data_IF_736026936594
#
_entry.id   IF_736026936594
#
_cell.length_a   1.000
_cell.length_b   1.000
_cell.length_c   1.000
_cell.angle_alpha   90.00
_cell.angle_beta   90.00
_cell.angle_gamma   90.00
#
_symmetry.space_group_name_H-M   'P 1'
#
loop_
_entity.id
_entity.type
_entity.pdbx_description
1 polymer ?
#
# COMPACT_ATOMS: atom_id res chain seq x y z
N UNK A 1 -23.03 4.76 13.19
CA UNK A 1 -22.53 5.61 11.80
C UNK A 1 -22.27 4.61 11.09
N UNK A 2 -23.41 4.60 9.90
CA UNK A 2 -23.03 3.54 8.91
C UNK A 2 -22.12 3.94 7.69
N UNK A 3 -21.00 3.09 7.41
CA UNK A 3 -19.90 3.97 6.53
C UNK A 3 -20.72 3.98 4.98
N UNK A 4 -20.90 4.94 4.71
CA UNK A 4 -21.30 5.48 2.99
C UNK A 4 -19.64 4.98 2.12
N UNK A 5 -19.32 4.32 1.96
CA UNK A 5 -17.78 5.05 2.06
C UNK A 5 -17.49 3.39 0.41
N UNK A 6 -17.27 3.02 -0.68
CA UNK A 6 -16.75 2.13 -1.68
C UNK A 6 -15.56 1.87 -1.19
N UNK A 7 -14.42 1.22 -1.04
CA UNK A 7 -12.99 1.13 0.01
C UNK A 7 -12.24 0.26 -1.49
N UNK A 8 -11.77 0.66 -2.14
CA UNK A 8 -10.45 -0.29 -2.80
C UNK A 8 -9.54 -0.75 -2.09
N UNK A 9 -8.93 -2.10 -2.10
CA UNK A 9 -7.83 -1.75 -1.84
C UNK A 9 -6.83 -2.67 -2.09
N UNK A 10 -5.77 -2.32 -2.30
CA UNK A 10 -4.46 -2.95 -3.05
C UNK A 10 -3.67 -3.07 -2.63
N UNK A 11 -3.21 -4.30 -2.44
CA UNK A 11 -2.19 -5.64 -2.23
C UNK A 11 -0.74 -5.17 -2.23
N UNK A 12 0.35 -5.10 -1.16
CA UNK A 12 1.44 -5.44 -1.48
C UNK A 12 1.88 -6.47 -0.59
N UNK A 13 2.15 -7.48 -0.93
CA UNK A 13 2.80 -8.38 0.02
C UNK A 13 4.28 -8.65 0.22
N UNK A 14 4.68 -7.78 1.61
CA UNK A 14 6.20 -8.07 2.15
C UNK A 14 5.78 -9.47 3.03
N UNK A 15 6.46 -10.20 2.21
CA UNK A 15 6.56 -11.86 3.23
C UNK A 15 7.18 -11.49 4.33
N UNK A 16 6.36 -10.91 4.95
CA UNK A 16 6.66 -10.85 6.90
C UNK A 16 5.89 -11.96 7.45
N UNK A 17 6.43 -13.59 8.11
CA UNK A 17 6.24 -14.25 8.51
C UNK A 17 4.39 -13.89 9.24
N UNK A 18 3.53 -14.66 8.76
CA UNK A 18 2.48 -15.22 9.76
C UNK A 18 2.61 -15.92 10.47
N UNK A 19 3.47 -15.96 11.91
CA UNK A 19 4.03 -16.81 12.42
C UNK A 19 3.69 -16.52 13.99
N UNK A 20 2.44 -16.41 14.65
CA UNK A 20 1.55 -17.03 15.47
C UNK A 20 -0.17 -17.28 15.29
N UNK A 21 -0.21 -18.36 14.98
CA UNK A 21 -1.80 -18.36 15.08
C UNK A 21 -1.75 -20.20 15.05
N UNK A 22 -1.06 -19.97 16.85
CA UNK A 22 -1.52 -21.70 17.16
C UNK A 22 -3.00 -21.30 17.79
N UNK A 23 -3.67 -21.83 18.40
CA UNK A 23 -4.97 -21.49 19.44
C UNK A 23 -4.26 -22.45 20.55
N UNK A 24 -4.92 -22.06 21.95
CA UNK A 24 -4.06 -22.14 23.24
C UNK A 24 -5.57 -23.48 23.60
N UNK A 25 -4.95 -24.96 23.12
CA UNK A 25 -5.63 -25.96 23.56
C UNK A 25 -4.95 -27.46 23.18
N UNK A 26 -3.48 -27.22 23.75
CA UNK A 26 -3.18 -28.57 24.36
C UNK A 26 -2.39 -28.13 25.52
N UNK A 27 -3.00 -27.61 26.88
CA UNK A 27 -1.68 -27.65 27.72
C UNK A 27 -1.93 -29.01 28.47
N UNK A 28 -1.06 -29.81 27.99
CA UNK A 28 -0.54 -30.87 28.70
C UNK A 28 -0.43 -30.77 29.95
N UNK A 29 -1.11 -31.25 30.92
CA UNK A 29 -0.80 -31.06 32.64
C UNK A 29 0.16 -31.96 33.22
N UNK A 30 1.21 -32.17 32.17
CA UNK A 30 2.84 -32.96 33.29
C UNK A 30 3.59 -32.08 32.57
N UNK A 31 4.38 -31.89 33.94
CA UNK A 31 5.97 -30.79 33.27
C UNK A 31 7.26 -31.70 33.17
N UNK A 32 6.99 -32.73 33.26
CA UNK A 32 8.01 -33.99 32.91
C UNK A 32 8.14 -34.39 31.35
N UNK A 33 6.86 -34.15 30.09
CA UNK A 33 6.80 -34.64 29.41
C UNK A 33 6.46 -33.47 28.22
N UNK A 34 7.06 -32.31 28.00
CA UNK A 34 7.58 -31.27 27.16
C UNK A 34 8.47 -30.86 26.37
N UNK A 35 7.88 -31.78 25.16
CA UNK A 35 9.55 -31.56 24.26
C UNK A 35 10.42 -30.47 23.83
N UNK A 36 9.62 -29.24 24.40
CA UNK A 36 9.90 -27.87 23.85
C UNK A 36 11.30 -27.61 24.92
N UNK A 37 11.14 -27.97 26.41
CA UNK A 37 12.25 -27.53 27.27
C UNK A 37 13.16 -28.06 27.01
N UNK A 38 13.78 -29.13 26.28
CA UNK A 38 15.06 -29.41 25.27
C UNK A 38 15.78 -28.80 24.22
N UNK A 39 14.71 -27.66 23.96
CA UNK A 39 14.72 -27.10 22.92
C UNK A 39 14.86 -25.58 23.04
N UNK A 40 14.27 -24.94 23.94
CA UNK A 40 14.91 -23.57 24.36
C UNK A 40 15.96 -22.86 24.28
N UNK A 41 17.56 -23.50 24.71
CA UNK A 41 18.38 -22.96 24.25
C UNK A 41 18.63 -22.73 23.00
N UNK A 42 18.09 -23.41 22.56
CA UNK A 42 18.03 -23.82 20.55
C UNK A 42 17.83 -22.66 20.00
N UNK A 43 16.14 -22.11 20.83
CA UNK A 43 15.39 -21.35 20.46
C UNK A 43 15.73 -19.93 20.40
N UNK A 44 16.25 -19.87 21.73
CA UNK A 44 16.83 -18.67 22.73
C UNK A 44 18.43 -18.35 21.58
N UNK A 45 19.39 -18.92 21.13
CA UNK A 45 20.21 -18.91 20.10
C UNK A 45 19.63 -18.50 19.03
N UNK A 46 18.75 -19.27 18.36
CA UNK A 46 18.56 -18.78 16.73
C UNK A 46 17.68 -17.15 16.87
N UNK A 47 17.21 -17.40 18.12
CA UNK A 47 16.60 -15.76 18.28
C UNK A 47 17.18 -14.56 18.55
N UNK A 48 18.80 -15.20 19.20
CA UNK A 48 19.71 -13.49 19.30
C UNK A 48 20.24 -14.03 18.46
N UNK A 49 20.48 -14.27 17.46
CA UNK A 49 21.18 -14.87 15.89
C UNK A 49 20.30 -13.84 14.81
N UNK A 50 19.03 -13.96 14.53
CA UNK A 50 18.16 -13.26 14.01
C UNK A 50 18.15 -12.02 14.95
N UNK A 51 18.26 -11.65 16.05
CA UNK A 51 18.49 -10.46 16.49
C UNK A 51 19.92 -9.28 15.92
N UNK A 52 20.93 -10.11 16.05
CA UNK A 52 21.96 -9.75 15.35
C UNK A 52 22.25 -9.71 13.96
N UNK A 53 21.68 -10.39 13.31
CA UNK A 53 21.48 -10.14 11.88
C UNK A 53 20.32 -8.73 11.61
N UNK A 54 19.24 -9.02 12.29
CA UNK A 54 18.39 -7.88 12.09
C UNK A 54 19.44 -6.11 12.41
N UNK A 55 20.07 -6.40 13.54
CA UNK A 55 20.95 -5.07 13.45
C UNK A 55 21.71 -5.07 12.82
N UNK A 56 22.63 -5.95 12.24
CA UNK A 56 23.79 -6.04 10.77
C UNK A 56 23.08 -5.48 9.76
N UNK A 57 21.55 -6.00 9.41
CA UNK A 57 21.02 -5.73 8.44
C UNK A 57 20.50 -4.39 7.92
N UNK A 58 20.16 -3.70 9.47
CA UNK A 58 19.86 -2.40 9.44
C UNK A 58 21.22 -1.56 9.56
N UNK A 59 22.12 -1.74 9.35
CA UNK A 59 23.69 -0.82 9.56
C UNK A 59 23.88 -1.51 7.86
N UNK A 60 23.32 -1.75 7.31
CA UNK A 60 23.51 -1.63 5.86
C UNK A 60 23.04 -0.76 5.06
N UNK A 61 23.41 -0.03 4.78
CA UNK A 61 23.04 1.50 4.16
C UNK A 61 22.35 1.32 2.42
N UNK A 62 20.70 0.21 2.25
CA UNK A 62 20.32 0.71 0.88
C UNK A 62 20.42 2.11 0.35
N UNK A 63 21.35 1.97 -0.45
CA UNK A 63 21.17 2.85 -1.15
C UNK A 63 20.64 2.78 -2.78
N UNK A 64 19.41 3.54 -2.60
CA UNK A 64 18.79 3.40 -3.89
C UNK A 64 18.94 4.56 -4.96
N UNK A 65 19.38 3.93 -6.33
CA UNK A 65 20.57 4.75 -7.44
C UNK A 65 18.79 5.16 -8.26
N UNK A 66 18.27 6.28 -8.56
CA UNK A 66 17.35 7.18 -9.25
C UNK A 66 18.12 6.78 -10.45
N UNK A 67 17.43 6.08 -11.33
CA UNK A 67 17.59 6.56 -12.68
C UNK A 67 17.81 8.12 -13.24
N UNK A 68 18.22 8.45 -14.14
CA UNK A 68 18.57 9.74 -15.13
C UNK A 68 17.09 10.68 -14.74
N UNK A 69 15.91 10.38 -15.32
CA UNK A 69 14.71 11.01 -15.88
C UNK A 69 14.07 10.81 -14.34
N UNK A 70 14.13 10.30 -13.69
CA UNK A 70 13.36 9.88 -12.05
C UNK A 70 14.16 10.81 -11.43
N UNK A 71 15.72 11.13 -11.09
CA UNK A 71 16.65 12.37 -9.83
C UNK A 71 16.36 13.41 -10.92
N UNK A 72 15.53 13.74 -11.99
CA UNK A 72 15.25 15.21 -12.47
C UNK A 72 14.17 15.16 -12.14
N UNK A 73 13.27 14.95 -11.56
CA UNK A 73 11.79 14.91 -11.00
C UNK A 73 12.23 15.60 -9.59
N UNK A 74 11.38 17.20 -9.36
CA UNK A 74 11.59 17.77 -7.68
C UNK A 74 11.29 16.74 -7.24
N UNK A 75 11.37 17.43 -5.83
CA UNK A 75 10.67 17.19 -4.72
C UNK A 75 9.16 17.42 -4.64
N UNK A 76 8.62 17.08 -3.80
CA UNK A 76 7.30 17.45 -3.39
C UNK A 76 7.69 19.04 -3.02
N UNK A 77 6.91 20.40 -4.02
CA UNK A 77 6.70 21.62 -3.31
C UNK A 77 6.23 21.79 -1.93
N UNK A 78 5.42 21.09 -1.61
CA UNK A 78 5.14 21.00 -0.03
C UNK A 78 4.81 19.95 0.53
N UNK A 79 5.22 19.71 1.63
CA UNK A 79 5.31 18.97 3.27
C UNK A 79 4.91 19.11 4.15
N UNK A 80 3.34 18.53 4.56
CA UNK A 80 3.08 18.94 5.94
C UNK A 80 2.96 17.97 7.08
N UNK A 81 3.20 18.14 8.45
CA UNK A 81 3.28 17.41 9.39
C UNK A 81 1.70 17.63 10.21
N UNK A 82 1.44 16.16 10.77
CA UNK A 82 0.61 16.28 11.37
C UNK A 82 0.89 15.72 12.75
N UNK A 83 0.19 16.12 13.86
CA UNK A 83 0.08 15.74 15.17
C UNK A 83 -0.66 14.54 14.71
N UNK A 84 -0.79 13.46 16.04
CA UNK A 84 -1.19 12.28 16.09
C UNK A 84 -3.00 12.41 16.75
N UNK A 85 -3.29 13.84 17.18
CA UNK A 85 -4.68 14.29 17.14
C UNK A 85 -5.34 14.52 16.34
N UNK A 86 -4.44 15.35 14.84
CA UNK A 86 -5.69 15.73 14.00
C UNK A 86 -6.02 14.76 13.30
N UNK A 87 -7.37 15.33 12.47
CA UNK A 87 -8.17 14.05 12.19
C UNK A 87 -7.31 13.21 10.77
N UNK A 88 -6.81 14.52 9.85
CA UNK A 88 -6.09 13.77 8.89
C UNK A 88 -5.03 12.91 9.29
N UNK A 89 -4.49 13.06 10.96
CA UNK A 89 -3.59 11.61 11.39
C UNK A 89 -4.25 10.63 11.13
N UNK A 90 -5.51 10.40 12.10
CA UNK A 90 -6.60 9.54 12.63
C UNK A 90 -7.22 9.10 11.01
N UNK A 91 -7.81 9.68 10.15
CA UNK A 91 -7.88 9.16 8.75
C UNK A 91 -6.52 8.72 8.02
N UNK A 92 -5.62 9.32 8.05
CA UNK A 92 -4.59 8.59 7.39
C UNK A 92 -3.98 6.61 8.54
N UNK A 93 -4.34 6.75 9.41
CA UNK A 93 -4.44 5.66 10.28
C UNK A 93 -5.12 4.19 9.74
N UNK A 94 -6.44 4.78 9.61
CA UNK A 94 -7.86 4.14 9.54
C UNK A 94 -6.94 3.65 7.95
N UNK A 95 -6.75 4.20 7.12
CA UNK A 95 -6.00 3.85 5.72
C UNK A 95 -5.06 3.04 5.41
N UNK A 96 -4.15 3.31 6.79
CA UNK A 96 -2.83 2.30 6.84
C UNK A 96 -3.64 0.99 7.21
N UNK A 97 -5.14 0.86 8.56
CA UNK A 97 -5.30 0.00 8.55
C UNK A 97 -6.07 -1.00 7.80
N UNK A 98 -6.60 -0.23 6.79
CA UNK A 98 -7.60 -0.90 5.61
C UNK A 98 -6.28 -1.71 4.57
N UNK A 99 -5.10 -0.92 4.56
CA UNK A 99 -4.36 -1.86 3.57
C UNK A 99 -3.48 -2.83 4.35
N UNK A 100 -3.20 -2.42 5.91
CA UNK A 100 -2.80 -4.03 6.31
C UNK A 100 -3.70 -4.70 6.88
N UNK A 101 -5.45 -4.93 6.52
CA UNK A 101 -5.88 -5.86 6.09
C UNK A 101 -6.13 -6.42 4.95
N UNK A 102 -5.53 -6.00 3.60
CA UNK A 102 -5.34 -6.29 2.75
C UNK A 102 -4.34 -8.11 2.55
N UNK A 103 -3.36 -7.90 3.66
CA UNK A 103 -2.58 -9.23 3.58
C UNK A 103 -3.12 -10.31 4.57
N UNK A 104 -4.51 -9.59 5.21
CA UNK A 104 -5.41 -10.56 6.14
C UNK A 104 -5.86 -11.92 4.70
N UNK A 105 -5.05 -13.36 4.43
CA UNK A 105 -5.82 -14.14 3.67
C UNK A 105 -7.29 -14.44 4.03
N UNK A 106 -7.69 -14.55 5.27
CA UNK A 106 -9.09 -14.40 5.68
C UNK A 106 -10.42 -13.66 5.12
N UNK A 107 -9.53 -12.26 4.91
CA UNK A 107 -9.93 -10.73 4.64
C UNK A 107 -10.27 -10.91 2.84
N UNK A 108 -10.13 -11.62 2.13
CA UNK A 108 -10.17 -12.42 0.87
C UNK A 108 -11.75 -12.29 0.56
N UNK A 109 -12.40 -13.58 1.15
CA UNK A 109 -14.15 -13.46 0.55
C UNK A 109 -15.20 -12.93 1.49
N UNK A 110 -14.51 -12.42 2.57
CA UNK A 110 -15.13 -12.15 3.79
C UNK A 110 -14.28 -10.72 4.65
N UNK A 111 -14.91 -9.74 5.01
CA UNK A 111 -14.59 -9.14 5.83
C UNK A 111 -13.89 -10.10 7.29
N UNK A 112 -12.92 -10.75 7.64
CA UNK A 112 -13.17 -11.64 8.63
C UNK A 112 -11.80 -11.58 9.26
N UNK A 113 -10.94 -10.52 9.62
CA UNK A 113 -9.75 -11.26 10.13
C UNK A 113 -9.76 -10.52 11.70
N UNK A 114 -10.84 -11.37 12.24
CA UNK A 114 -11.38 -11.08 14.03
C UNK A 114 -11.27 -9.63 14.17
N UNK A 115 -10.69 -9.64 15.40
CA UNK A 115 -10.64 -8.15 16.04
C UNK A 115 -10.48 -6.99 15.27
N UNK A 116 -9.31 -7.47 14.32
CA UNK A 116 -8.51 -6.12 13.09
C UNK A 116 -9.67 -5.95 12.43
N UNK A 117 -9.92 -6.67 11.79
CA UNK A 117 -11.64 -5.82 10.54
C UNK A 117 -12.49 -4.86 11.60
N UNK A 118 -13.41 -6.19 12.46
CA UNK A 118 -14.35 -5.37 13.37
C UNK A 118 -13.81 -4.20 13.83
N UNK A 119 -12.52 -3.72 14.67
CA UNK A 119 -12.10 -2.58 15.09
C UNK A 119 -12.05 -1.36 13.92
N UNK A 120 -11.90 -1.69 12.44
CA UNK A 120 -11.16 -0.55 11.74
C UNK A 120 -12.48 -0.61 11.03
N UNK A 121 -13.53 -1.46 10.45
CA UNK A 121 -14.41 -1.39 9.58
C UNK A 121 -15.41 -2.44 9.98
N UNK A 122 -16.69 -2.23 11.05
CA UNK A 122 -17.44 -2.90 11.93
C UNK A 122 -18.24 -3.66 10.95
N UNK A 123 -18.96 -2.50 9.83
CA UNK A 123 -20.08 -3.40 9.10
C UNK A 123 -19.57 -3.28 7.83
N UNK A 124 -18.00 -3.47 7.96
CA UNK A 124 -17.46 -4.00 5.91
C UNK A 124 -17.85 -4.73 4.80
N UNK A 125 -18.07 -5.01 4.48
CA UNK A 125 -18.44 -6.13 3.40
C UNK A 125 -17.72 -5.78 2.03
N UNK A 126 -16.91 -7.01 2.04
CA UNK A 126 -16.12 -7.75 1.18
C UNK A 126 -16.66 -7.57 -0.45
N UNK A 127 -17.18 -6.55 -1.11
CA UNK A 127 -17.46 -6.73 -2.19
C UNK A 127 -17.23 -7.86 -2.96
N UNK A 128 -15.08 -7.75 -3.45
CA UNK A 128 -14.74 -8.47 -4.66
C UNK A 128 -13.51 -8.33 -4.15
N UNK A 129 -12.65 -9.20 -3.94
CA UNK A 129 -11.02 -9.40 -3.72
C UNK A 129 -10.21 -9.72 -5.48
N UNK A 130 -9.11 -9.60 -5.39
CA UNK A 130 -8.68 -9.41 -6.38
C UNK A 130 -7.44 -9.55 -6.54
N UNK A 131 -6.03 -10.45 -7.05
CA UNK A 131 -5.01 -10.21 -6.58
C UNK A 131 -4.03 -10.05 -8.03
N UNK A 132 -3.15 -9.94 -8.27
CA UNK A 132 -1.91 -9.72 -9.65
C UNK A 132 -1.80 -11.43 -9.93
N UNK A 133 -1.92 -11.81 -10.97
CA UNK A 133 -1.13 -13.09 -11.10
C UNK A 133 0.60 -12.82 -10.77
N UNK A 134 1.43 -13.23 -11.14
CA UNK A 134 1.43 -14.60 -10.67
C UNK A 134 0.98 -15.06 -8.57
N UNK A 135 1.49 -14.36 -7.91
CA UNK A 135 1.41 -14.35 -6.50
C UNK A 135 0.81 -13.35 -5.89
N UNK A 136 -0.10 -12.70 -5.99
CA UNK A 136 -0.61 -11.66 -5.37
C UNK A 136 0.58 -10.30 -4.77
N UNK A 137 1.26 -9.71 -5.47
CA UNK A 137 2.08 -9.19 -5.52
C UNK A 137 3.16 -8.49 -4.37
N UNK A 138 4.16 -9.72 -4.52
CA UNK A 138 5.87 -9.57 -3.88
C UNK A 138 6.33 -8.69 -4.39
N UNK A 139 7.19 -7.54 -3.82
CA UNK A 139 8.07 -6.46 -4.83
C UNK A 139 9.29 -6.76 -4.76
N UNK A 140 9.66 -7.10 -6.16
CA UNK A 140 11.03 -6.34 -6.81
C UNK A 140 10.63 -5.65 -7.89
N UNK A 141 11.15 -4.24 -7.53
CA UNK A 141 11.28 -3.51 -9.24
C UNK A 141 12.97 -3.20 -9.61
N UNK A 142 13.79 -4.20 -10.75
CA UNK A 142 14.69 -4.40 -11.05
C UNK A 142 14.70 -3.51 -12.53
N UNK A 143 13.97 -2.68 -12.82
CA UNK A 143 13.33 -2.25 -14.07
C UNK A 143 12.85 -1.34 -14.22
N UNK A 144 13.62 0.07 -13.94
CA UNK A 144 12.83 1.72 -13.84
C UNK A 144 12.58 1.90 -15.05
N UNK A 145 12.22 0.82 -16.09
CA UNK A 145 11.93 1.22 -17.50
C UNK A 145 10.39 2.06 -17.43
N UNK A 146 10.42 3.31 -17.64
CA UNK A 146 9.17 4.41 -17.86
C UNK A 146 9.15 3.68 -19.83
N UNK A 147 7.65 3.26 -19.49
CA UNK A 147 6.74 3.21 -21.27
C UNK A 147 5.63 4.08 -21.16
N UNK A 148 5.55 4.44 -22.07
CA UNK A 148 4.13 5.43 -22.68
C UNK A 148 2.88 5.06 -21.86
N UNK A 149 2.36 6.15 -21.11
CA UNK A 149 0.81 5.93 -20.54
C UNK A 149 -0.28 5.81 -21.97
N UNK A 150 -0.69 4.44 -22.10
CA UNK A 150 -1.90 4.29 -22.98
C UNK A 150 -2.71 5.24 -23.22
N UNK A 151 -3.15 6.03 -22.20
CA UNK A 151 -3.99 7.03 -22.70
C UNK A 151 -3.86 8.55 -22.17
N UNK A 152 -2.85 9.16 -21.78
CA UNK A 152 -2.07 10.35 -21.60
C UNK A 152 -1.23 10.34 -22.50
N UNK A 153 -1.24 11.76 -23.28
CA UNK A 153 -0.31 12.16 -24.30
C UNK A 153 1.24 13.04 -23.62
N UNK A 154 2.33 11.95 -23.86
CA UNK A 154 3.26 12.58 -23.75
C UNK A 154 3.76 12.09 -21.90
N UNK A 155 3.03 11.29 -21.17
CA UNK A 155 3.01 10.74 -20.16
C UNK A 155 3.84 9.46 -20.17
N UNK A 156 4.82 9.26 -19.44
CA UNK A 156 5.34 7.92 -19.38
C UNK A 156 5.21 7.05 -17.90
N UNK A 157 5.00 5.89 -17.37
CA UNK A 157 4.85 5.41 -16.50
C UNK A 157 5.83 4.16 -16.38
N UNK A 158 6.27 3.85 -15.18
CA UNK A 158 6.69 2.38 -14.63
C UNK A 158 6.00 1.58 -15.30
N UNK A 159 6.67 0.25 -15.90
CA UNK A 159 6.26 -0.82 -16.86
C UNK A 159 5.52 -1.52 -15.73
N UNK A 160 6.22 -2.11 -14.86
CA UNK A 160 5.96 -2.94 -13.09
C UNK A 160 4.75 -2.64 -13.01
N UNK A 161 4.24 -1.06 -12.46
CA UNK A 161 3.51 -0.50 -12.26
C UNK A 161 1.91 -0.65 -13.06
N UNK A 162 2.33 -0.11 -14.25
CA UNK A 162 1.06 -0.28 -15.28
C UNK A 162 0.89 -1.28 -15.78
N UNK A 163 1.70 -2.38 -15.70
CA UNK A 163 1.22 -4.18 -16.12
C UNK A 163 0.08 -4.66 -14.97
N UNK A 164 1.04 -4.27 -13.61
CA UNK A 164 0.09 -4.37 -12.62
C UNK A 164 -1.34 -4.18 -12.99
N UNK A 165 -1.28 -2.85 -12.92
CA UNK A 165 -2.83 -2.03 -12.66
C UNK A 165 -3.75 -2.38 -14.34
N UNK A 166 -3.17 -2.90 -15.23
CA UNK A 166 -3.70 -3.25 -16.46
C UNK A 166 -4.47 -5.26 -15.87
N UNK A 167 -3.82 -4.90 -15.28
CA UNK A 167 -4.28 -7.08 -14.59
C UNK A 167 -5.36 -6.63 -14.00
N UNK A 168 -5.53 -5.63 -13.47
CA UNK A 168 -7.03 -5.70 -12.51
C UNK A 168 -7.72 -4.09 -12.79
N UNK A 169 -7.47 -3.49 -13.92
CA UNK A 169 -8.32 -2.55 -14.15
C UNK A 169 -9.93 -2.73 -14.62
N UNK A 170 -10.14 -3.59 -14.87
CA UNK A 170 -11.88 -4.00 -16.06
C UNK A 170 -12.61 -4.69 -14.68
N UNK A 171 -11.75 -5.77 -14.18
CA UNK A 171 -12.39 -5.91 -12.76
C UNK A 171 -12.66 -5.59 -11.84
N UNK A 172 -11.43 -3.78 -11.32
CA UNK A 172 -12.22 -2.86 -10.48
C UNK A 172 -13.22 -2.06 -11.30
N UNK A 173 -12.84 -1.76 -12.21
CA UNK A 173 -13.86 -0.84 -13.06
C UNK A 173 -15.41 -1.67 -13.20
N UNK A 174 -15.31 -2.86 -13.53
CA UNK A 174 -17.16 -3.27 -13.22
C UNK A 174 -17.48 -3.12 -12.10
N UNK A 175 -16.87 -3.55 -11.34
CA UNK A 175 -17.23 -3.15 -9.98
C UNK A 175 -17.49 -2.55 -9.11
N UNK A 176 -16.79 -1.72 -9.16
CA UNK A 176 -17.24 0.09 -8.79
C UNK A 176 -18.20 0.84 -9.64
N UNK A 177 -18.32 0.17 -11.18
CA UNK A 177 -19.44 0.73 -11.98
C UNK A 177 -20.66 -0.01 -10.92
N UNK A 178 -20.97 -0.95 -10.91
CA UNK A 178 -21.94 -1.82 -10.90
C UNK A 178 -22.42 -1.69 -9.23
N UNK A 179 -21.75 -0.96 -8.45
CA UNK A 179 -21.64 -0.73 -6.99
C UNK A 179 -22.07 0.67 -6.96
N UNK A 180 -21.89 1.83 -7.75
CA UNK A 180 -22.23 2.88 -7.99
C UNK A 180 -23.34 3.28 -8.43
N UNK A 181 -24.10 1.76 -9.42
CA UNK A 181 -25.40 1.65 -10.02
C UNK A 181 -26.25 1.43 -8.25
N UNK A 182 -26.31 0.84 -7.83
CA UNK A 182 -26.48 0.43 -6.43
C UNK A 182 -26.72 1.57 -5.66
N UNK A 183 -25.34 2.20 -5.26
CA UNK A 183 -24.94 3.20 -4.20
C UNK A 183 -24.73 4.55 -4.68
N UNK A 184 -25.65 4.64 -5.45
CA UNK A 184 -25.16 6.70 -6.39
C UNK A 184 -24.55 7.02 -5.17
N UNK A 185 -24.83 7.41 -4.46
CA UNK A 185 -24.27 8.25 -3.13
C UNK A 185 -22.77 7.89 -2.93
N UNK A 186 -22.46 7.14 -2.77
CA UNK A 186 -21.00 6.58 -2.53
C UNK A 186 -19.78 6.60 -2.78
N UNK A 187 -18.94 7.20 -2.07
CA UNK A 187 -17.51 7.66 -2.36
C UNK A 187 -16.78 6.50 -2.65
N UNK A 188 -15.75 6.76 -3.80
CA UNK A 188 -14.41 5.78 -3.63
C UNK A 188 -13.41 6.07 -2.97
N UNK A 189 -12.82 4.98 -2.42
CA UNK A 189 -11.64 5.67 -1.88
C UNK A 189 -10.76 4.35 -2.15
N UNK A 190 -9.64 4.71 -3.10
CA UNK A 190 -8.80 4.03 -3.35
C UNK A 190 -7.25 3.57 -2.10
N UNK A 191 -6.98 2.72 -1.82
CA UNK A 191 -6.01 2.85 -0.40
C UNK A 191 -4.94 2.04 -1.29
N UNK A 192 -3.62 1.61 -0.92
CA UNK A 192 -2.59 0.87 -1.05
C UNK A 192 -1.62 1.79 -0.43
N UNK A 193 -0.35 0.65 0.29
CA UNK A 193 0.59 0.62 0.51
C UNK A 193 2.38 0.16 -0.19
N UNK A 194 3.42 0.50 -0.06
CA UNK A 194 4.31 0.49 -1.15
C UNK A 194 3.86 0.44 -2.57
N UNK A 195 4.57 -1.25 -3.20
CA UNK A 195 4.02 -1.26 -4.70
C UNK A 195 2.45 -0.78 -4.72
N UNK A 196 1.59 -1.50 -4.15
CA UNK A 196 0.07 -1.13 -3.96
C UNK A 196 -0.18 0.31 -4.02
N UNK A 197 0.39 1.35 -3.52
CA UNK A 197 0.25 2.45 -3.51
C UNK A 197 0.90 3.00 -4.85
N UNK A 198 1.68 2.22 -5.49
CA UNK A 198 2.09 2.90 -7.09
C UNK A 198 1.04 2.68 -7.63
N UNK A 199 0.19 1.40 -7.96
CA UNK A 199 -1.22 0.73 -8.55
C UNK A 199 -1.91 1.78 -7.82
N UNK A 200 -2.45 2.07 -6.85
CA UNK A 200 -3.30 2.67 -6.33
C UNK A 200 -3.51 4.22 -7.48
N UNK A 201 -2.24 4.69 -7.40
CA UNK A 201 -2.15 6.05 -7.85
C UNK A 201 -2.37 5.76 -9.68
N UNK A 202 -2.19 4.64 -10.28
CA UNK A 202 -2.88 4.62 -11.77
C UNK A 202 -4.24 4.29 -11.90
N UNK A 203 -4.26 3.09 -10.98
CA UNK A 203 -6.36 2.88 -11.03
C UNK A 203 -6.68 3.85 -10.72
N UNK A 204 -6.73 4.88 -9.29
CA UNK A 204 -7.63 5.98 -9.42
C UNK A 204 -7.83 6.90 -10.86
N UNK A 205 -6.02 7.23 -11.54
CA UNK A 205 -6.45 7.64 -12.79
C UNK A 205 -7.38 7.14 -13.88
N UNK A 206 -7.24 5.86 -13.97
CA UNK A 206 -8.56 5.09 -15.00
C UNK A 206 -9.68 5.05 -14.28
N UNK A 207 -9.76 4.82 -13.07
CA UNK A 207 -11.54 5.41 -13.07
C UNK A 207 -11.85 6.11 -12.74
N UNK A 208 -11.26 7.42 -12.61
CA UNK A 208 -11.36 8.75 -13.08
C UNK A 208 -11.62 9.12 -14.65
N UNK A 209 -10.74 8.27 -15.41
CA UNK A 209 -10.89 8.63 -16.83
C UNK A 209 -12.38 7.59 -17.45
N UNK A 210 -12.70 6.53 -16.69
CA UNK A 210 -13.93 5.49 -17.22
C UNK A 210 -14.97 6.22 -16.63
N UNK A 211 -15.47 6.22 -15.67
CA UNK A 211 -15.85 6.89 -14.68
C UNK A 211 -16.64 8.36 -14.67
N UNK A 212 -17.20 9.09 -15.29
CA UNK A 212 -17.41 10.25 -15.29
C UNK A 212 -18.38 10.92 -13.86
N UNK A 213 -19.13 10.10 -13.89
CA UNK A 213 -19.61 10.45 -12.14
C UNK A 213 -18.45 10.83 -11.34
N UNK A 214 -17.25 9.95 -11.05
CA UNK A 214 -15.85 10.27 -10.40
C UNK A 214 -15.57 11.74 -10.56
N UNK A 215 -15.20 12.65 -9.72
CA UNK A 215 -14.64 13.81 -9.54
C UNK A 215 -14.01 14.05 -8.15
N UNK A 216 -13.36 14.98 -7.88
CA UNK A 216 -12.33 15.49 -6.78
C UNK A 216 -13.63 15.10 -5.35
N UNK A 217 -14.50 15.18 -5.36
CA UNK A 217 -15.61 15.11 -4.34
C UNK A 217 -15.68 13.89 -3.87
N UNK A 218 -15.60 12.93 -4.36
CA UNK A 218 -16.48 11.72 -4.36
C UNK A 218 -15.14 10.13 -5.03
N UNK A 219 -13.82 10.51 -5.46
CA UNK A 219 -13.32 9.82 -5.61
C UNK A 219 -11.53 10.25 -5.14
N UNK A 220 -11.09 9.37 -4.38
CA UNK A 220 -10.00 10.16 -3.38
C UNK A 220 -8.94 9.14 -2.91
N UNK A 221 -7.39 9.12 -3.68
CA UNK A 221 -6.37 8.15 -3.29
C UNK A 221 -5.77 8.44 -2.05
N UNK A 222 -5.42 7.19 -1.25
CA UNK A 222 -4.85 7.47 0.39
C UNK A 222 -3.67 6.02 -0.20
N UNK A 223 -2.81 7.01 -0.25
CA UNK A 223 -1.74 6.25 -0.62
C UNK A 223 -0.04 6.51 -0.08
N UNK A 224 0.18 5.40 0.89
CA UNK A 224 1.24 4.95 1.97
C UNK A 224 2.57 4.50 1.37
N UNK A 225 3.69 5.21 1.55
CA UNK A 225 5.33 4.96 1.02
C UNK A 225 4.86 4.86 -0.63
N UNK A 226 4.42 5.70 -0.90
CA UNK A 226 3.83 5.22 -2.19
C UNK A 226 4.95 5.96 -3.44
N UNK A 227 5.43 4.80 -4.02
CA UNK A 227 6.84 5.44 -4.94
C UNK A 227 6.45 6.22 -5.87
N UNK A 228 7.69 6.90 -7.16
CA UNK A 228 7.15 7.76 -7.53
C UNK A 228 6.42 6.85 -9.35
N UNK A 229 5.71 7.20 -9.48
CA UNK A 229 4.79 6.46 -10.33
C UNK A 229 5.44 6.59 -11.89
N UNK A 230 5.63 8.08 -12.52
CA UNK A 230 5.63 8.30 -13.89
C UNK A 230 6.41 9.92 -14.01
N UNK A 231 6.32 10.30 -14.92
CA UNK A 231 7.03 11.94 -15.65
C UNK A 231 6.39 13.20 -15.05
N UNK A 232 6.87 13.81 -15.27
CA UNK A 232 6.73 15.29 -15.38
C UNK A 232 5.18 15.33 -15.79
N UNK A 233 5.09 14.55 -16.91
CA UNK A 233 3.58 14.94 -17.85
C UNK A 233 2.21 14.10 -17.46
N UNK A 234 2.97 12.89 -16.56
CA UNK A 234 2.05 12.14 -15.98
C UNK A 234 1.54 12.93 -14.43
N UNK A 235 2.21 13.26 -14.11
CA UNK A 235 2.03 14.64 -12.75
C UNK A 235 0.93 15.32 -13.12
N UNK A 236 1.72 16.39 -14.30
CA UNK A 236 1.16 17.45 -14.41
C UNK A 236 -0.69 16.91 -14.54
N UNK A 237 -0.51 16.16 -15.74
CA UNK A 237 -2.33 15.44 -16.03
C UNK A 237 -2.59 15.41 -14.88
N UNK A 238 -2.59 14.40 -13.76
CA UNK A 238 -3.03 14.62 -12.33
C UNK A 238 -4.05 15.92 -11.52
N UNK A 239 -2.13 16.45 -12.02
CA UNK A 239 -3.07 17.87 -11.33
C UNK A 239 -4.45 18.44 -11.93
N UNK A 240 -3.76 18.92 -13.47
CA UNK A 240 -4.47 19.26 -14.33
C UNK A 240 -5.91 18.68 -14.37
N UNK A 241 -6.34 17.35 -14.07
CA UNK A 241 -7.94 16.69 -14.05
C UNK A 241 -8.15 16.81 -12.43
N UNK A 242 -7.81 17.40 -11.82
CA UNK A 242 -8.27 17.95 -10.31
C UNK A 242 -8.19 16.34 -9.89
N UNK A 243 -7.32 15.13 -9.76
CA UNK A 243 -7.35 14.04 -9.86
C UNK A 243 -7.39 14.27 -7.88
N UNK A 244 -7.60 13.90 -6.90
CA UNK A 244 -7.25 13.73 -5.45
C UNK A 244 -6.44 13.09 -4.60
N UNK A 245 -5.19 13.07 -4.92
CA UNK A 245 -4.17 11.82 -4.25
C UNK A 245 -3.16 12.29 -3.17
N UNK A 246 -3.69 11.82 -1.89
CA UNK A 246 -2.83 12.09 -0.61
C UNK A 246 -2.09 10.95 -0.87
N UNK A 247 -0.45 11.34 -0.31
CA UNK A 247 1.04 10.56 -0.31
C UNK A 247 1.04 10.88 0.98
N UNK A 248 0.90 9.57 1.61
CA UNK A 248 1.43 9.68 3.31
C UNK A 248 2.55 8.90 2.89
N UNK A 249 3.68 9.22 3.67
CA UNK A 249 5.10 8.99 4.29
C UNK A 249 5.52 8.61 5.36
N UNK A 250 5.71 7.84 5.68
CA UNK A 250 6.05 7.93 7.15
C UNK A 250 7.80 8.67 7.21
N UNK A 251 8.33 9.54 8.46
CA UNK A 251 9.71 9.97 8.29
C UNK A 251 10.58 9.13 7.82
N UNK A 252 10.55 7.90 8.37
CA UNK A 252 11.78 6.97 8.02
C UNK A 252 12.04 6.48 6.61
N UNK A 253 11.09 6.39 6.06
CA UNK A 253 10.78 5.88 4.48
C UNK A 253 11.01 7.49 3.53
N UNK A 254 10.83 8.30 4.22
CA UNK A 254 11.02 10.18 3.75
C UNK A 254 12.40 10.12 3.69
N UNK A 255 13.72 9.67 4.81
CA UNK A 255 14.87 10.04 4.61
C UNK A 255 15.53 9.53 3.47
N UNK A 256 15.23 8.12 3.26
CA UNK A 256 16.08 7.00 1.84
C UNK A 256 15.56 8.20 0.68
N UNK A 257 15.30 8.93 0.52
CA UNK A 257 14.42 9.82 -0.70
C UNK A 257 15.21 10.94 -1.02
N UNK A 258 16.00 11.74 0.83
CA UNK A 258 16.43 13.00 1.03
C UNK A 258 18.02 12.43 0.28
N UNK A 259 18.91 10.92 1.12
CA UNK A 259 20.27 10.67 0.92
C UNK A 259 20.49 10.81 -0.46
N UNK A 260 20.01 11.04 -1.29
CA UNK A 260 20.36 11.06 -2.97
C UNK A 260 20.57 12.34 -3.16
N UNK A 261 20.01 13.64 -2.45
CA UNK A 261 20.38 14.63 -3.10
C UNK A 261 21.54 15.53 -1.45
N UNK A 262 22.08 14.61 -1.34
CA UNK A 262 24.07 15.07 -0.52
C UNK A 262 24.72 15.93 -1.74
N UNK A 263 24.56 16.52 -2.27
CA UNK A 263 25.07 17.65 -2.65
C UNK A 263 24.59 19.26 -2.51
N UNK A 264 23.80 19.25 -1.67
CA UNK A 264 23.52 20.51 -1.48
C UNK A 264 23.50 21.17 0.19
N UNK A 265 24.75 21.05 0.60
CA UNK A 265 24.78 21.76 1.78
C UNK A 265 24.10 22.99 2.08
N UNK A 266 23.86 23.93 2.69
CA UNK A 266 23.35 24.95 3.96
C UNK A 266 22.36 25.64 2.96
N UNK A 267 21.37 26.27 3.44
CA UNK A 267 21.37 27.38 5.01
C UNK A 267 19.69 26.67 5.10
#
# INVERSE_FOLDING_TARGET
MFFRNLVILLLATAAIQCQQLLPPSIQSTNPASDPFKALAPIIETVTNFARLADVLLRSISYHRELGKEESNLPASPKTYTYSNTSDVYQESVLYAKLCAASNCKASYDKWDCGEYCNSTVPDGVVIRAFATHPLGVHGYNIQQQLVPHPRIPGAKVQLGLLSSMINIRDIVYRTIRDQLKLHPEYQVRVAGHSYGAGIGSLLTVDLAQRLPQLNSTNLVAYLLGKPRVGNKAYAAYVAEKNITIKRLVQVADGKYYRLADKNTLTD
#
